data_IF_959320111155
#
_entry.id   IF_959320111155
#
_cell.length_a   1.000
_cell.length_b   1.000
_cell.length_c   1.000
_cell.angle_alpha   90.00
_cell.angle_beta   90.00
_cell.angle_gamma   90.00
#
_symmetry.space_group_name_H-M   'P 1'
#
loop_
_entity.id
_entity.type
_entity.pdbx_description
1 polymer ?
#
# COMPACT_ATOMS: atom_id res chain seq x y z
N UNK A 1 26.44 -14.13 5.48
CA UNK A 1 25.47 -13.41 5.21
C UNK A 1 24.78 -13.10 6.98
N UNK A 2 25.29 -13.46 7.60
CA UNK A 2 24.52 -12.89 9.36
C UNK A 2 23.83 -11.89 8.91
N UNK A 3 24.48 -10.94 8.96
CA UNK A 3 23.56 -9.35 8.53
C UNK A 3 22.29 -9.62 8.08
N UNK A 4 22.37 -10.39 6.58
CA UNK A 4 20.90 -10.30 6.08
C UNK A 4 19.64 -11.36 6.58
N UNK A 5 20.75 -11.88 7.23
CA UNK A 5 19.42 -13.08 8.09
C UNK A 5 18.95 -12.40 9.59
N UNK A 6 19.64 -11.74 10.15
CA UNK A 6 19.41 -11.10 11.61
C UNK A 6 18.34 -9.87 10.56
N UNK A 7 18.57 -9.34 9.52
CA UNK A 7 17.63 -8.09 9.27
C UNK A 7 16.27 -8.95 8.59
N UNK A 8 16.21 -9.84 7.89
CA UNK A 8 14.86 -11.28 7.28
C UNK A 8 13.99 -11.19 8.81
N UNK A 9 15.12 -11.26 9.85
CA UNK A 9 14.27 -12.17 11.37
C UNK A 9 13.81 -10.76 12.07
N UNK A 10 14.34 -9.97 11.95
CA UNK A 10 13.32 -8.24 12.63
C UNK A 10 12.49 -7.83 11.45
N UNK A 11 12.02 -8.36 10.34
CA UNK A 11 11.21 -7.27 9.34
C UNK A 11 9.71 -7.40 10.24
N UNK A 12 9.07 -6.48 9.97
CA UNK A 12 7.84 -6.43 10.72
C UNK A 12 6.66 -6.65 9.07
N UNK A 13 5.66 -7.73 9.27
CA UNK A 13 4.71 -7.43 8.17
C UNK A 13 3.48 -6.57 8.83
N UNK A 14 2.88 -6.16 7.92
CA UNK A 14 1.90 -5.29 8.52
C UNK A 14 0.60 -5.40 6.92
N UNK A 15 -0.43 -5.67 7.80
CA UNK A 15 -1.63 -4.80 7.28
C UNK A 15 -1.95 -3.90 7.50
N UNK A 16 -2.23 -3.53 5.92
CA UNK A 16 -2.32 -1.85 5.35
C UNK A 16 -3.80 -1.70 4.95
N UNK A 17 -4.52 -0.88 5.30
CA UNK A 17 -5.54 -0.78 4.05
C UNK A 17 -6.29 0.64 4.03
N UNK A 18 -6.30 1.20 2.72
CA UNK A 18 -6.34 2.58 2.72
C UNK A 18 -7.46 2.31 1.24
N UNK A 19 -8.09 3.73 1.32
CA UNK A 19 -9.28 3.69 0.83
C UNK A 19 -9.59 5.03 -0.14
N UNK A 20 -10.29 5.09 -1.80
CA UNK A 20 -10.20 6.25 -2.11
C UNK A 20 -11.10 7.14 -1.20
N UNK A 21 -10.97 8.78 -1.80
CA UNK A 21 -11.56 9.54 -1.08
C UNK A 21 -13.11 9.63 -1.76
N UNK A 22 -13.70 10.00 0.13
CA UNK A 22 -15.17 9.81 0.19
C UNK A 22 -16.11 8.39 -0.05
N UNK A 23 -14.26 7.39 0.08
CA UNK A 23 -14.95 5.70 -0.37
C UNK A 23 -15.85 5.65 -1.21
N UNK A 24 -15.19 6.33 -2.54
CA UNK A 24 -15.61 6.11 -3.70
C UNK A 24 -15.74 4.44 -4.41
N UNK A 25 -16.21 3.64 -4.98
CA UNK A 25 -16.24 2.35 -5.80
C UNK A 25 -16.16 3.04 -7.18
N UNK A 26 -14.76 2.89 -7.28
CA UNK A 26 -14.22 3.24 -8.61
C UNK A 26 -12.91 2.14 -8.81
N UNK A 27 -12.75 1.24 -8.15
CA UNK A 27 -11.14 0.54 -8.48
C UNK A 27 -11.79 -0.67 -8.71
N UNK A 28 -12.34 -0.76 -10.59
CA UNK A 28 -12.58 -1.76 -10.97
C UNK A 28 -11.88 -1.58 -12.67
N UNK A 29 -12.46 -2.88 -13.34
CA UNK A 29 -11.55 -3.02 -15.08
C UNK A 29 -9.96 -2.34 -14.75
N UNK A 30 -9.85 -1.21 -15.72
CA UNK A 30 -8.50 -0.90 -16.36
C UNK A 30 -7.74 0.34 -15.13
N UNK A 31 -8.76 0.68 -14.26
CA UNK A 31 -8.45 1.46 -13.41
C UNK A 31 -7.38 0.50 -12.30
N UNK A 32 -8.39 -0.65 -11.45
CA UNK A 32 -7.93 -1.53 -11.08
C UNK A 32 -6.75 -2.15 -11.65
N UNK A 33 -6.61 -2.12 -12.87
CA UNK A 33 -4.98 -3.14 -12.99
C UNK A 33 -4.10 -1.90 -13.21
N UNK A 34 -4.42 -0.85 -13.19
CA UNK A 34 -3.55 0.13 -12.97
C UNK A 34 -2.90 0.19 -11.86
N UNK A 35 -3.66 0.40 -10.91
CA UNK A 35 -3.31 0.97 -9.60
C UNK A 35 -2.65 -0.43 -8.95
N UNK A 36 -2.99 -1.79 -9.43
CA UNK A 36 -2.16 -2.77 -8.88
C UNK A 36 -0.78 -2.58 -9.42
N UNK A 37 -0.89 -2.38 -10.46
CA UNK A 37 0.58 -2.25 -11.53
C UNK A 37 1.46 -0.73 -10.34
N UNK A 38 0.91 0.01 -10.31
CA UNK A 38 1.58 1.24 -9.44
C UNK A 38 2.16 0.61 -8.20
N UNK A 39 0.96 0.14 -7.35
CA UNK A 39 1.48 -0.34 -6.12
C UNK A 39 2.78 -1.23 -5.93
N UNK A 40 2.49 -2.14 -7.14
CA UNK A 40 3.76 -3.18 -6.88
C UNK A 40 4.97 -2.56 -7.90
N UNK A 41 5.32 -1.63 -8.34
CA UNK A 41 6.31 -0.78 -8.89
C UNK A 41 6.84 -0.18 -7.68
N UNK A 42 6.07 0.77 -7.12
CA UNK A 42 6.16 1.88 -5.86
C UNK A 42 6.58 0.97 -4.53
N UNK A 43 6.37 -0.41 -4.56
CA UNK A 43 6.90 -1.06 -3.46
C UNK A 43 8.01 -1.41 -4.08
N UNK A 44 8.33 -2.05 -5.19
CA UNK A 44 9.60 -2.37 -5.80
C UNK A 44 10.94 -1.14 -4.98
N UNK A 45 10.21 -0.15 -6.02
CA UNK A 45 11.54 0.85 -5.87
C UNK A 45 11.92 1.05 -4.45
N UNK A 46 10.96 1.03 -3.29
CA UNK A 46 11.40 0.94 -2.20
C UNK A 46 12.02 -0.08 -1.04
N UNK A 47 11.52 -1.25 -1.99
CA UNK A 47 12.02 -2.44 -1.71
C UNK A 47 11.05 -2.62 -0.60
N UNK A 48 9.94 -2.77 -0.37
CA UNK A 48 9.11 -3.45 -0.10
C UNK A 48 8.02 -4.74 -0.48
N UNK A 49 8.29 -5.59 0.40
CA UNK A 49 7.55 -6.88 -0.36
C UNK A 49 6.05 -7.17 -0.15
N UNK A 50 5.24 -7.29 -1.30
CA UNK A 50 3.76 -7.63 -1.40
C UNK A 50 3.71 -9.17 -0.93
N UNK A 51 3.49 -9.24 0.14
CA UNK A 51 3.17 -10.69 0.69
C UNK A 51 1.55 -11.30 0.14
N UNK A 52 0.43 -10.08 -0.06
CA UNK A 52 -0.77 -10.47 -0.35
C UNK A 52 -0.85 -8.98 -0.42
N UNK A 53 -2.42 -8.91 -1.94
CA UNK A 53 -2.60 -7.54 -2.05
C UNK A 53 -4.35 -7.64 -2.67
N UNK A 54 -4.91 -7.36 -2.18
CA UNK A 54 -6.84 -7.31 -2.77
C UNK A 54 -6.78 -6.08 -2.83
N UNK A 55 -7.40 -5.67 -4.03
CA UNK A 55 -7.93 -4.62 -4.84
C UNK A 55 -9.72 -4.95 -4.91
N UNK A 56 -9.97 -4.10 -4.00
CA UNK A 56 -11.66 -3.80 -3.79
C UNK A 56 -12.40 -2.75 -4.45
N UNK A 57 -13.22 -2.61 -4.97
CA UNK A 57 -13.51 -1.05 -5.48
C UNK A 57 -14.08 -0.15 -4.74
N UNK A 58 -13.49 -1.00 -3.52
CA UNK A 58 -13.64 0.97 -2.49
C UNK A 58 -12.61 0.68 -1.61
N UNK A 59 -11.75 -0.19 -1.53
CA UNK A 59 -10.48 -0.17 -0.74
C UNK A 59 -9.33 -1.01 -1.48
N UNK A 60 -8.41 -0.75 -1.19
CA UNK A 60 -6.88 -1.67 -1.01
C UNK A 60 -6.79 -2.33 0.30
N UNK A 61 -6.24 -3.48 0.33
CA UNK A 61 -5.86 -4.41 1.48
C UNK A 61 -4.78 -4.85 0.97
N UNK A 62 -3.73 -4.71 1.87
CA UNK A 62 -2.01 -5.19 1.42
C UNK A 62 -1.43 -5.88 2.72
N UNK A 63 -0.85 -6.80 2.54
CA UNK A 63 0.11 -7.14 3.04
C UNK A 63 1.44 -7.15 3.13
N UNK A 64 2.07 -6.26 3.95
CA UNK A 64 3.63 -5.91 3.52
C UNK A 64 4.46 -6.02 4.31
N UNK A 65 5.95 -6.33 3.93
CA UNK A 65 6.72 -6.66 4.90
C UNK A 65 7.99 -5.75 4.79
N UNK A 66 7.87 -4.55 5.58
CA UNK A 66 8.53 -3.34 5.64
C UNK A 66 9.87 -3.37 6.48
N UNK A 67 11.13 -3.30 6.25
CA UNK A 67 12.13 -2.97 6.81
C UNK A 67 12.28 -2.28 8.18
N UNK A 68 12.72 -2.49 9.52
CA UNK A 68 12.91 -1.61 10.12
C UNK A 68 13.84 -0.51 10.47
N UNK A 69 14.44 0.16 9.53
CA UNK A 69 14.86 0.94 9.03
C UNK A 69 13.70 2.36 7.91
N UNK A 70 12.75 2.24 7.88
CA UNK A 70 11.54 2.57 7.20
C UNK A 70 10.53 2.48 8.24
N UNK A 71 9.67 3.47 8.08
CA UNK A 71 8.72 3.82 9.02
C UNK A 71 7.26 3.66 8.16
N UNK A 72 6.36 3.17 8.65
CA UNK A 72 4.95 2.82 8.24
C UNK A 72 4.36 4.17 7.41
N UNK A 73 4.35 5.36 8.20
CA UNK A 73 3.75 6.18 7.85
C UNK A 73 4.64 7.06 6.71
N UNK A 74 5.46 6.79 6.37
CA UNK A 74 6.63 7.33 5.51
C UNK A 74 6.41 6.42 4.06
N UNK A 75 6.27 5.49 4.31
CA UNK A 75 6.19 4.48 3.12
C UNK A 75 4.68 4.50 2.43
N UNK A 76 3.59 4.85 3.09
CA UNK A 76 2.59 5.39 3.16
C UNK A 76 2.22 6.66 2.38
N UNK A 77 2.64 8.07 2.88
CA UNK A 77 2.85 8.88 2.78
C UNK A 77 3.38 8.90 1.05
N UNK A 78 4.47 7.98 0.80
CA UNK A 78 5.13 7.47 -0.86
C UNK A 78 4.18 7.29 -1.55
N UNK A 79 3.60 6.35 -0.91
CA UNK A 79 2.49 5.14 -1.46
C UNK A 79 1.32 5.81 -2.02
N UNK A 80 0.80 6.59 -1.32
CA UNK A 80 -0.56 7.18 -1.60
C UNK A 80 -0.60 8.30 -2.61
N UNK A 81 0.99 9.07 -1.97
CA UNK A 81 1.04 10.51 -2.76
C UNK A 81 1.34 9.98 -4.08
N UNK A 82 2.52 8.95 -4.37
CA UNK A 82 2.70 8.68 -5.99
C UNK A 82 1.82 8.35 -6.62
N UNK A 83 1.10 7.29 -6.30
CA UNK A 83 0.19 6.45 -6.97
C UNK A 83 -0.89 7.21 -7.12
N UNK A 84 -1.63 8.17 -6.52
CA UNK A 84 -2.54 8.97 -6.82
C UNK A 84 -2.05 10.44 -8.22
N UNK A 85 -0.64 10.49 -7.94
CA UNK A 85 -0.16 11.36 -9.18
C UNK A 85 -0.19 10.73 -10.47
N UNK A 86 0.13 9.32 -10.30
CA UNK A 86 0.25 8.29 -11.53
C UNK A 86 -1.25 7.85 -12.31
N UNK A 87 -2.25 7.74 -11.32
CA UNK A 87 -3.53 7.42 -11.51
C UNK A 87 -3.98 8.67 -11.85
N UNK A 88 -4.23 9.72 -11.66
CA UNK A 88 -4.43 10.85 -12.65
C UNK A 88 -3.86 11.75 -13.79
N UNK A 89 -2.44 11.13 -13.42
CA UNK A 89 -1.92 11.21 -14.87
C UNK A 89 -2.52 10.59 -16.36
N UNK A 90 -2.82 9.30 -15.77
CA UNK A 90 -3.48 8.48 -16.72
C UNK A 90 -5.11 8.65 -16.93
N UNK A 91 -5.55 8.48 -15.84
CA UNK A 91 -7.18 8.84 -15.78
C UNK A 91 -7.74 9.99 -15.34
N UNK A 92 -7.13 11.01 -16.42
CA UNK A 92 -7.39 12.37 -16.30
C UNK A 92 -8.78 12.84 -15.89
N UNK A 93 -9.38 12.52 -16.19
CA UNK A 93 -11.25 12.62 -15.96
C UNK A 93 -11.62 12.50 -14.35
N UNK A 94 -11.08 11.39 -13.71
CA UNK A 94 -10.35 11.45 -12.00
C UNK A 94 -10.73 12.53 -11.57
N UNK A 95 -9.38 13.44 -11.84
CA UNK A 95 -9.03 14.61 -11.25
C UNK A 95 -10.39 15.41 -10.88
N UNK A 96 -11.22 15.66 -11.46
CA UNK A 96 -12.72 16.37 -11.49
C UNK A 96 -13.05 16.12 -10.56
N UNK A 97 -13.44 14.15 -10.33
CA UNK A 97 -14.32 13.57 -9.22
C UNK A 97 -13.88 14.17 -7.72
N UNK A 98 -12.45 13.68 -7.90
CA UNK A 98 -11.29 14.02 -6.40
C UNK A 98 -10.80 15.40 -5.86
N UNK A 99 -10.87 16.25 -6.95
CA UNK A 99 -10.08 17.34 -6.71
C UNK A 99 -8.19 17.70 -6.05
N UNK A 100 -8.12 18.33 -5.53
CA UNK A 100 -7.40 18.89 -5.10
C UNK A 100 -5.75 17.73 -5.41
N UNK A 101 -5.95 16.63 -6.33
CA UNK A 101 -4.52 15.93 -6.88
C UNK A 101 -4.54 15.06 -5.81
N UNK A 102 -5.28 14.01 -4.72
CA UNK A 102 -5.49 13.19 -3.92
C UNK A 102 -6.42 12.21 -4.39
N UNK A 103 -6.32 11.43 -4.42
CA UNK A 103 -7.36 10.05 -5.15
C UNK A 103 -7.62 9.47 -3.98
N UNK A 104 -6.74 9.28 -2.70
CA UNK A 104 -7.25 8.67 -1.66
C UNK A 104 -7.49 9.09 -0.71
N UNK A 105 -8.44 8.87 0.65
CA UNK A 105 -8.63 9.58 1.64
C UNK A 105 -7.48 10.05 2.60
N UNK A 106 -7.46 10.68 3.45
CA UNK A 106 -6.74 10.78 4.41
C UNK A 106 -6.62 9.67 5.44
N UNK A 107 -5.46 9.35 5.58
CA UNK A 107 -5.14 8.38 6.37
C UNK A 107 -5.12 6.99 5.92
N UNK A 108 -4.88 5.80 6.83
CA UNK A 108 -5.04 4.39 6.31
C UNK A 108 -5.02 3.78 8.07
N UNK A 109 -5.32 2.40 7.74
CA UNK A 109 -5.54 1.15 8.62
C UNK A 109 -4.22 0.42 8.59
N UNK A 110 -3.60 0.42 9.84
CA UNK A 110 -2.74 -0.56 10.35
C UNK A 110 -2.68 -1.17 10.98
N UNK A 111 -2.01 -2.84 10.57
CA UNK A 111 -1.96 -3.65 12.06
C UNK A 111 -0.68 -4.61 11.61
N UNK A 112 0.02 -4.72 13.11
CA UNK A 112 0.96 -5.29 12.82
C UNK A 112 0.65 -6.89 12.57
N UNK A 113 1.30 -7.97 11.82
CA UNK A 113 1.72 -9.00 11.52
C UNK A 113 2.72 -9.83 11.88
N UNK A 114 3.08 -10.79 12.38
CA UNK A 114 4.45 -10.86 12.49
C UNK A 114 4.55 -12.15 13.44
N UNK A 115 6.08 -12.40 13.93
CA UNK A 115 6.39 -13.48 14.97
C UNK A 115 5.57 -13.79 15.86
N UNK A 116 4.95 -12.56 16.39
CA UNK A 116 3.93 -12.92 17.67
C UNK A 116 2.86 -13.45 17.46
N UNK A 117 2.28 -13.21 16.28
CA UNK A 117 1.17 -14.08 15.81
C UNK A 117 1.31 -15.58 15.52
N UNK A 118 2.01 -15.62 14.83
CA UNK A 118 2.39 -17.31 15.01
C UNK A 118 2.89 -17.65 15.87
N UNK A 119 3.99 -16.97 16.86
CA UNK A 119 4.53 -17.55 18.73
C UNK A 119 3.15 -18.07 19.36
N UNK A 120 1.96 -17.51 18.92
CA UNK A 120 1.14 -17.35 20.00
C UNK A 120 -0.16 -18.43 19.44
N UNK A 121 -0.38 -18.67 18.42
CA UNK A 121 -1.01 -19.92 17.46
C UNK A 121 -0.41 -21.47 18.25
N UNK A 122 0.83 -21.14 18.43
CA UNK A 122 1.62 -22.73 18.84
C UNK A 122 0.73 -22.93 20.44
#
# INVERSE_FOLDING_TARGET
MAKSLSYTKYMCKYHIVFIPKFRRKVIYNKLRKDIQEYIKDLCKWKGIDIIEGHMMPDHVHLLLEIPPKMSVSYFMGYLKGKSSLMIFEKHTNLKYKFGNGEFWATGYYVSTVGLNEATIRK
#
